data_IF_283163338253
#
_entry.id   IF_283163338253
#
_cell.length_a   1.000
_cell.length_b   1.000
_cell.length_c   1.000
_cell.angle_alpha   90.00
_cell.angle_beta   90.00
_cell.angle_gamma   90.00
#
_symmetry.space_group_name_H-M   'P 1'
#
loop_
_entity.id
_entity.type
_entity.pdbx_description
1 polymer ?
#
# COMPACT_ATOMS: atom_id res chain seq x y z
N UNK A 1 22.45 11.98 3.23
CA UNK A 1 22.52 10.32 3.40
C UNK A 1 22.09 9.80 4.38
N UNK A 2 21.76 8.64 5.05
CA UNK A 2 21.22 8.48 6.58
C UNK A 2 22.41 8.01 6.80
N UNK A 3 22.42 8.49 8.27
CA UNK A 3 23.37 7.84 9.26
C UNK A 3 22.97 6.54 10.22
N UNK A 4 23.49 5.41 9.55
CA UNK A 4 22.96 4.06 9.77
C UNK A 4 23.23 4.10 11.27
N UNK A 5 24.04 4.06 12.21
CA UNK A 5 24.33 4.68 13.35
C UNK A 5 23.72 4.95 14.25
N UNK A 6 22.37 6.14 14.14
CA UNK A 6 21.34 6.83 14.59
C UNK A 6 19.80 5.88 14.71
N UNK A 7 20.04 4.91 13.58
CA UNK A 7 18.71 3.95 13.09
C UNK A 7 18.85 3.01 14.79
N UNK A 8 17.17 2.98 14.60
CA UNK A 8 16.90 1.94 15.65
C UNK A 8 17.85 0.37 14.98
N UNK A 9 18.30 -0.23 16.37
CA UNK A 9 18.97 -1.22 16.59
C UNK A 9 18.47 -2.77 15.58
N UNK A 10 17.16 -2.08 15.74
CA UNK A 10 16.39 -3.61 15.03
C UNK A 10 15.96 -3.19 13.36
N UNK A 11 16.35 -1.83 13.10
CA UNK A 11 16.28 -1.46 11.37
C UNK A 11 17.93 -1.53 11.23
N UNK A 12 18.95 -1.53 11.85
CA UNK A 12 19.87 -1.89 11.79
C UNK A 12 20.22 -3.33 11.18
N UNK A 13 20.02 -4.16 12.20
CA UNK A 13 20.29 -5.53 11.79
C UNK A 13 19.01 -5.95 10.77
N UNK A 14 17.80 -4.97 10.82
CA UNK A 14 17.18 -5.63 9.25
C UNK A 14 17.95 -5.13 7.73
N UNK A 15 18.54 -3.99 8.10
CA UNK A 15 19.28 -3.92 6.89
C UNK A 15 20.62 -4.65 6.61
N UNK A 16 21.50 -5.12 7.37
CA UNK A 16 22.31 -6.18 7.91
C UNK A 16 22.21 -7.66 7.00
N UNK A 17 20.63 -7.78 7.41
CA UNK A 17 20.23 -8.97 6.89
C UNK A 17 19.07 -9.07 5.83
N UNK A 18 19.24 -7.90 4.95
CA UNK A 18 19.09 -7.75 3.60
C UNK A 18 20.36 -8.37 2.63
N UNK A 19 21.44 -7.52 3.08
CA UNK A 19 22.73 -7.66 2.59
C UNK A 19 23.43 -9.01 2.16
N UNK A 20 22.83 -10.05 3.56
CA UNK A 20 23.10 -11.59 3.19
C UNK A 20 22.04 -11.80 2.93
N UNK A 21 21.16 -12.17 2.65
CA UNK A 21 20.38 -13.00 2.14
C UNK A 21 20.24 -12.52 0.44
N UNK A 22 20.64 -11.02 0.04
CA UNK A 22 20.77 -11.04 -1.31
C UNK A 22 22.33 -11.25 -1.78
N UNK A 23 22.67 -11.81 -1.04
CA UNK A 23 24.32 -12.67 -1.20
C UNK A 23 24.30 -13.79 -1.35
N UNK A 24 23.04 -14.60 -1.29
CA UNK A 24 22.57 -15.87 -0.83
C UNK A 24 22.26 -16.77 -2.06
N UNK A 25 21.30 -15.27 -3.04
CA UNK A 25 20.23 -15.64 -3.74
C UNK A 25 21.09 -15.35 -5.35
N UNK A 26 20.96 -16.09 -6.12
CA UNK A 26 20.98 -16.29 -7.30
C UNK A 26 21.10 -14.58 -8.15
N UNK A 27 22.40 -14.24 -8.71
CA UNK A 27 22.03 -12.90 -9.37
C UNK A 27 21.49 -12.86 -10.83
N UNK A 28 20.61 -12.12 -10.67
CA UNK A 28 19.68 -11.54 -11.79
C UNK A 28 20.19 -10.83 -12.79
N UNK A 29 21.03 -11.26 -13.96
CA UNK A 29 21.77 -10.87 -15.25
C UNK A 29 21.03 -10.22 -15.91
N UNK A 30 19.95 -10.58 -16.27
CA UNK A 30 18.63 -9.98 -17.74
C UNK A 30 18.30 -9.16 -16.70
N UNK A 31 18.40 -7.37 -17.28
CA UNK A 31 17.60 -7.15 -16.77
C UNK A 31 15.83 -6.37 -17.34
N UNK A 32 15.28 -7.72 -18.20
CA UNK A 32 14.31 -7.81 -18.79
C UNK A 32 13.88 -9.08 -17.86
N UNK A 33 14.41 -9.80 -16.98
CA UNK A 33 14.24 -11.02 -16.36
C UNK A 33 12.69 -10.62 -15.47
N UNK A 34 11.99 -9.83 -14.97
CA UNK A 34 10.82 -9.42 -14.57
C UNK A 34 10.57 -11.13 -13.06
N UNK A 35 10.26 -12.20 -14.11
CA UNK A 35 9.48 -13.09 -13.40
C UNK A 35 11.01 -13.68 -12.44
N UNK A 36 12.22 -13.41 -12.78
CA UNK A 36 13.22 -13.53 -11.84
C UNK A 36 13.35 -12.86 -11.17
N UNK A 37 12.98 -11.50 -10.85
CA UNK A 37 13.21 -10.41 -10.01
C UNK A 37 12.33 -10.78 -8.92
N UNK A 38 10.97 -10.77 -9.55
CA UNK A 38 9.59 -10.93 -8.69
C UNK A 38 9.67 -12.31 -7.71
N UNK A 39 10.10 -13.13 -8.15
CA UNK A 39 10.58 -14.57 -7.13
C UNK A 39 11.81 -14.42 -6.34
N UNK A 40 12.94 -13.71 -6.92
CA UNK A 40 13.90 -12.78 -6.36
C UNK A 40 13.36 -12.08 -4.75
N UNK A 41 12.47 -10.65 -5.08
CA UNK A 41 11.97 -9.98 -4.17
C UNK A 41 11.20 -10.69 -3.04
N UNK A 42 10.45 -11.87 -3.70
CA UNK A 42 9.32 -12.28 -2.78
C UNK A 42 10.53 -13.13 -2.05
N UNK A 43 11.54 -14.18 -2.34
CA UNK A 43 11.64 -14.83 -1.34
C UNK A 43 12.91 -13.77 -0.05
N UNK A 44 13.22 -12.70 -0.79
CA UNK A 44 13.85 -11.87 0.04
C UNK A 44 12.78 -11.57 1.10
N UNK A 45 11.86 -11.15 0.40
CA UNK A 45 10.32 -10.41 1.54
C UNK A 45 9.95 -11.19 2.56
N UNK A 46 9.73 -12.38 2.41
CA UNK A 46 9.75 -13.66 3.33
C UNK A 46 10.23 -14.17 4.25
N UNK A 47 11.74 -14.20 3.86
CA UNK A 47 12.68 -14.62 4.87
C UNK A 47 12.91 -13.32 5.81
N UNK A 48 12.97 -12.03 5.10
CA UNK A 48 12.71 -11.08 6.33
C UNK A 48 11.77 -10.73 7.40
N UNK A 49 10.41 -10.92 6.38
CA UNK A 49 9.08 -11.54 7.43
C UNK A 49 9.04 -12.01 8.56
N UNK A 50 9.38 -13.36 8.08
CA UNK A 50 10.05 -14.49 8.68
C UNK A 50 10.47 -14.34 10.20
N UNK A 51 11.64 -13.00 9.97
CA UNK A 51 12.73 -13.13 11.26
C UNK A 51 12.07 -11.60 11.86
N UNK A 52 11.87 -10.49 11.23
CA UNK A 52 11.24 -9.40 11.87
C UNK A 52 9.76 -8.69 12.16
N UNK A 53 8.42 -9.83 11.29
CA UNK A 53 7.61 -9.42 11.35
C UNK A 53 6.90 -10.34 12.61
N UNK A 54 5.85 -9.83 13.26
CA UNK A 54 5.42 -10.91 13.78
C UNK A 54 4.37 -11.49 13.18
N UNK A 55 3.99 -13.12 13.75
CA UNK A 55 3.58 -13.77 13.14
C UNK A 55 2.09 -13.54 12.61
N UNK A 56 1.45 -14.41 11.22
CA UNK A 56 0.25 -13.88 11.14
C UNK A 56 -0.79 -14.38 12.58
N UNK A 57 -2.24 -13.67 12.59
CA UNK A 57 -2.75 -13.43 13.67
C UNK A 57 -3.51 -14.39 13.83
N UNK A 58 -3.51 -15.35 15.05
CA UNK A 58 -4.57 -16.27 14.73
C UNK A 58 -5.99 -16.22 14.90
N UNK A 59 -6.47 -14.90 15.82
CA UNK A 59 -7.78 -14.39 15.50
C UNK A 59 -8.41 -13.83 14.24
N UNK A 60 -7.56 -14.28 13.30
CA UNK A 60 -8.45 -13.90 11.69
C UNK A 60 -8.29 -15.15 10.80
N UNK A 61 -8.68 -15.09 9.87
CA UNK A 61 -8.81 -16.12 8.48
C UNK A 61 -7.99 -15.74 7.72
N UNK A 62 -7.32 -16.57 6.97
CA UNK A 62 -6.88 -15.99 5.67
C UNK A 62 -7.48 -17.22 4.39
N UNK A 63 -8.13 -16.73 3.64
CA UNK A 63 -8.84 -17.42 2.52
C UNK A 63 -8.36 -16.82 1.50
N UNK A 64 -8.07 -18.09 0.58
CA UNK A 64 -7.53 -17.65 -1.09
C UNK A 64 -9.12 -17.66 -1.95
N UNK A 65 -9.12 -16.46 -3.05
CA UNK A 65 -9.93 -16.47 -3.05
C UNK A 65 -9.84 -15.50 -4.71
N UNK A 66 -10.67 -15.53 -5.41
CA UNK A 66 -10.83 -14.89 -6.89
C UNK A 66 -11.59 -13.51 -6.75
N UNK A 67 -11.18 -12.45 -7.66
CA UNK A 67 -12.08 -11.56 -7.47
C UNK A 67 -11.87 -10.78 -8.48
N UNK A 68 -12.93 -10.25 -9.36
CA UNK A 68 -12.62 -9.77 -10.72
C UNK A 68 -11.64 -10.40 -11.47
N UNK A 69 -12.06 -11.57 -11.38
CA UNK A 69 -10.51 -12.34 -12.16
C UNK A 69 -9.44 -12.50 -12.02
N UNK A 70 -8.96 -11.77 -10.77
CA UNK A 70 -7.73 -11.60 -9.72
C UNK A 70 -7.25 -12.31 -8.16
N UNK A 71 -6.25 -13.16 -8.30
CA UNK A 71 -6.32 -13.47 -7.11
C UNK A 71 -6.38 -12.86 -6.33
N UNK A 72 -6.61 -12.99 -4.97
CA UNK A 72 -6.82 -12.35 -3.43
C UNK A 72 -6.68 -13.49 -2.53
N UNK A 73 -6.07 -12.63 -1.28
CA UNK A 73 -6.57 -13.40 0.17
C UNK A 73 -7.78 -12.31 1.11
N UNK A 74 -8.67 -12.99 1.11
CA UNK A 74 -9.73 -12.60 1.84
C UNK A 74 -9.28 -13.16 3.48
N UNK A 75 -9.13 -11.50 4.31
CA UNK A 75 -9.05 -12.05 5.92
C UNK A 75 -9.86 -11.53 6.41
N UNK A 76 -10.37 -12.29 7.23
CA UNK A 76 -11.48 -11.65 8.53
C UNK A 76 -11.11 -12.33 9.62
N UNK A 77 -11.70 -12.04 10.98
CA UNK A 77 -12.01 -12.25 12.09
C UNK A 77 -12.61 -13.33 11.99
N UNK A 78 -12.13 -14.69 12.55
CA UNK A 78 -12.66 -15.61 13.04
C UNK A 78 -13.98 -15.70 13.44
N UNK A 79 -14.43 -15.30 14.11
CA UNK A 79 -15.64 -14.58 14.67
C UNK A 79 -16.53 -14.13 14.57
N UNK A 80 -16.23 -13.25 13.17
CA UNK A 80 -17.30 -12.32 12.71
C UNK A 80 -18.32 -13.23 11.74
N UNK A 81 -19.29 -12.47 11.89
CA UNK A 81 -20.61 -12.64 11.54
C UNK A 81 -21.58 -11.52 11.08
N UNK A 82 -22.08 -11.94 9.47
CA UNK A 82 -22.71 -11.03 8.82
C UNK A 82 -21.97 -10.45 8.06
N UNK A 83 -21.92 -8.92 7.75
CA UNK A 83 -21.31 -7.90 6.95
C UNK A 83 -20.59 -7.72 7.88
N UNK A 84 -19.61 -7.10 7.50
CA UNK A 84 -18.08 -6.51 7.66
C UNK A 84 -17.59 -5.19 6.74
N UNK A 85 -17.61 -3.85 7.62
CA UNK A 85 -16.58 -3.16 7.08
C UNK A 85 -15.42 -4.06 6.28
N UNK A 86 -15.12 -3.07 5.18
CA UNK A 86 -13.94 -4.04 3.96
C UNK A 86 -12.85 -2.97 3.18
N UNK A 87 -11.79 -3.14 3.53
CA UNK A 87 -10.74 -2.68 3.03
C UNK A 87 -10.49 -3.19 1.59
N UNK A 88 -10.24 -2.81 0.74
CA UNK A 88 -9.80 -3.30 -0.47
C UNK A 88 -8.44 -3.13 -0.03
N UNK A 89 -7.15 -3.88 0.23
CA UNK A 89 -5.83 -3.67 0.19
C UNK A 89 -4.73 -3.68 -1.31
N UNK A 90 -4.20 -3.35 -1.28
CA UNK A 90 -2.98 -2.98 -2.69
C UNK A 90 -1.23 -2.99 -1.99
N UNK A 91 -0.57 -4.67 -2.79
CA UNK A 91 0.47 -4.25 -2.03
C UNK A 91 1.30 -3.59 -2.34
N UNK A 92 2.98 -3.33 -2.20
CA UNK A 92 3.88 -2.41 -2.21
C UNK A 92 4.77 -3.24 -3.74
N UNK A 93 5.74 -2.92 -3.79
CA UNK A 93 7.02 -3.42 -4.97
C UNK A 93 7.06 -2.67 -6.09
N UNK A 94 6.61 -1.15 -6.20
CA UNK A 94 7.00 -0.44 -7.01
C UNK A 94 6.04 -0.65 -8.91
N UNK A 95 4.78 -0.82 -8.14
CA UNK A 95 4.51 -1.58 -9.74
C UNK A 95 4.67 -2.88 -10.56
N UNK A 96 6.03 -3.11 -10.45
CA UNK A 96 7.00 -3.81 -11.20
C UNK A 96 6.54 -5.16 -10.12
N UNK A 97 6.45 -5.36 -8.97
CA UNK A 97 6.76 -6.67 -8.19
C UNK A 97 5.71 -6.68 -7.28
N UNK A 98 5.98 -7.28 -6.06
CA UNK A 98 5.15 -7.35 -4.67
C UNK A 98 3.96 -8.66 -5.31
N UNK A 99 3.21 -9.11 -4.18
CA UNK A 99 2.01 -10.03 -4.46
C UNK A 99 1.20 -10.07 -3.58
N UNK A 100 -0.14 -10.61 -3.79
CA UNK A 100 -1.05 -10.68 -2.18
C UNK A 100 -0.49 -11.50 -1.28
N UNK A 101 0.26 -12.88 -1.98
CA UNK A 101 1.09 -14.07 -1.32
C UNK A 101 2.06 -14.03 -0.67
N UNK A 102 2.55 -12.88 0.03
CA UNK A 102 3.82 -12.42 0.27
C UNK A 102 3.41 -12.14 2.25
N UNK A 103 4.38 -13.36 2.74
CA UNK A 103 4.34 -13.63 4.21
C UNK A 103 4.08 -12.00 5.15
N UNK A 104 4.64 -11.19 4.60
CA UNK A 104 4.47 -9.65 5.07
C UNK A 104 3.08 -9.29 5.11
N UNK A 105 2.58 -9.24 4.15
CA UNK A 105 0.98 -9.17 4.00
C UNK A 105 0.41 -9.49 4.71
N UNK A 106 0.42 -11.06 5.05
CA UNK A 106 -0.62 -11.67 5.35
C UNK A 106 -0.03 -11.44 6.94
N UNK A 107 0.97 -11.29 7.39
CA UNK A 107 1.05 -10.73 9.01
C UNK A 107 0.82 -9.70 9.38
N UNK A 108 0.54 -8.52 8.47
CA UNK A 108 0.47 -6.83 9.02
C UNK A 108 -1.09 -6.91 9.00
N UNK A 109 -2.06 -7.67 7.65
CA UNK A 109 -3.29 -7.88 7.70
C UNK A 109 -4.03 -8.65 8.16
N UNK A 110 -3.63 -9.70 8.96
CA UNK A 110 -4.28 -10.68 9.91
C UNK A 110 -4.42 -9.56 11.17
N UNK A 111 -3.42 -9.05 11.77
CA UNK A 111 -3.38 -8.13 12.62
C UNK A 111 -4.26 -7.30 13.10
N UNK A 112 -4.75 -6.71 11.41
CA UNK A 112 -5.56 -5.42 11.20
C UNK A 112 -6.90 -5.73 11.27
N UNK A 113 -7.15 -7.38 10.99
CA UNK A 113 -8.94 -7.55 10.74
C UNK A 113 -9.06 -8.14 11.86
N UNK A 114 -7.99 -8.91 12.46
CA UNK A 114 -8.42 -9.14 14.08
C UNK A 114 -8.78 -7.71 14.94
N UNK A 115 -8.01 -6.97 14.67
CA UNK A 115 -7.68 -6.00 15.80
C UNK A 115 -8.73 -5.14 15.32
N UNK A 116 -9.52 -4.54 14.45
CA UNK A 116 -10.27 -3.35 13.74
C UNK A 116 -11.30 -4.19 13.61
N UNK A 117 -11.76 -5.36 13.89
CA UNK A 117 -12.74 -6.07 13.55
C UNK A 117 -13.09 -5.90 11.98
N UNK A 118 -12.45 -5.94 10.73
CA UNK A 118 -13.11 -5.76 9.54
C UNK A 118 -12.14 -6.93 8.81
N UNK A 119 -13.01 -6.82 7.64
CA UNK A 119 -12.47 -7.82 6.36
C UNK A 119 -11.51 -7.08 5.67
N UNK A 120 -10.59 -7.13 5.28
CA UNK A 120 -9.67 -7.08 4.05
C UNK A 120 -9.68 -8.03 2.89
N UNK A 121 -9.44 -7.43 1.95
CA UNK A 121 -9.35 -8.17 0.52
C UNK A 121 -7.78 -8.05 0.21
N UNK A 122 -6.88 -8.42 0.36
CA UNK A 122 -5.72 -8.18 -0.36
C UNK A 122 -5.56 -8.93 -1.35
N UNK A 123 -5.47 -7.70 -2.77
CA UNK A 123 -5.57 -8.21 -4.28
C UNK A 123 -4.39 -8.14 -4.77
N UNK A 124 -4.26 -9.29 -5.84
CA UNK A 124 -2.90 -9.47 -6.69
C UNK A 124 -3.44 -8.74 -7.83
N UNK A 125 -2.81 -7.71 -7.89
CA UNK A 125 -3.34 -6.53 -9.56
C UNK A 125 -2.36 -6.67 -10.63
N UNK A 126 -2.61 -6.48 -11.58
CA UNK A 126 -1.55 -6.74 -12.76
C UNK A 126 -0.07 -5.69 -12.67
N UNK A 127 0.95 -6.34 -12.72
CA UNK A 127 2.40 -5.92 -12.64
C UNK A 127 2.46 -5.13 -14.11
N UNK A 128 2.91 -3.96 -14.00
CA UNK A 128 4.35 -3.45 -15.24
C UNK A 128 5.42 -4.53 -15.28
N UNK A 129 6.34 -4.35 -16.62
CA UNK A 129 5.89 -3.33 -17.73
C UNK A 129 4.39 -4.60 -18.52
N UNK A 130 4.69 -5.07 -18.49
CA UNK A 130 3.46 -6.29 -19.15
C UNK A 130 2.06 -5.63 -19.02
N UNK A 131 1.33 -4.96 -17.89
CA UNK A 131 0.27 -4.39 -17.72
C UNK A 131 0.66 -2.45 -17.21
N UNK A 132 1.25 -1.58 -18.06
CA UNK A 132 1.56 -0.37 -17.45
C UNK A 132 0.19 0.19 -17.18
N UNK A 133 0.48 1.64 -16.48
CA UNK A 133 -0.85 2.45 -16.57
C UNK A 133 -1.87 2.01 -17.18
N UNK A 134 -3.22 2.29 -16.90
CA UNK A 134 -3.86 2.23 -15.66
C UNK A 134 -4.01 0.86 -15.53
N UNK A 135 -3.52 -0.13 -16.16
CA UNK A 135 -3.86 -1.87 -15.49
C UNK A 135 -4.35 -2.33 -14.01
N UNK A 136 -3.52 -1.74 -13.00
CA UNK A 136 -3.39 -2.34 -11.59
C UNK A 136 -4.72 -1.34 -11.32
N UNK A 137 -5.00 -0.24 -11.60
CA UNK A 137 -6.28 0.64 -10.58
C UNK A 137 -7.54 0.28 -11.93
N UNK A 138 -7.66 -0.02 -12.92
CA UNK A 138 -8.51 -0.77 -13.15
C UNK A 138 -8.84 -2.12 -12.52
N UNK A 139 -8.24 -2.93 -12.31
CA UNK A 139 -8.51 -4.61 -11.36
C UNK A 139 -9.00 -3.88 -9.95
N UNK A 140 -8.25 -2.73 -9.41
CA UNK A 140 -9.13 -2.42 -8.51
C UNK A 140 -10.35 -1.91 -8.11
N UNK A 141 -10.46 -1.44 -8.78
CA UNK A 141 -11.60 0.00 -8.95
C UNK A 141 -12.70 -1.94 -9.59
N UNK A 142 -12.23 -2.80 -10.19
CA UNK A 142 -13.09 -3.98 -10.57
C UNK A 142 -13.49 -4.49 -9.45
N UNK A 143 -12.73 -4.58 -8.51
CA UNK A 143 -12.46 -5.34 -7.35
C UNK A 143 -13.48 -4.87 -6.41
N UNK A 144 -13.03 -3.34 -6.49
CA UNK A 144 -14.13 -2.54 -5.25
C UNK A 144 -15.66 -2.37 -5.86
N UNK A 145 -15.85 -2.74 -7.45
CA UNK A 145 -17.14 -2.55 -7.67
C UNK A 145 -17.81 -4.60 -6.75
N UNK A 146 -17.11 -5.20 -7.52
CA UNK A 146 -17.75 -6.77 -7.11
C UNK A 146 -17.64 -7.09 -5.49
N UNK A 147 -16.83 -6.05 -4.98
CA UNK A 147 -17.35 -6.24 -2.98
C UNK A 147 -18.11 -5.48 -3.08
N UNK A 148 -18.65 -4.68 -3.56
CA UNK A 148 -19.80 -3.86 -2.85
C UNK A 148 -20.73 -4.77 -3.86
N UNK A 149 -20.82 -5.35 -4.83
CA UNK A 149 -22.15 -6.24 -5.33
C UNK A 149 -22.74 -7.09 -4.36
N UNK A 150 -24.13 -7.05 -3.42
CA UNK A 150 -24.48 -7.95 -2.94
C UNK A 150 -24.92 -9.02 -3.43
N UNK A 151 -24.98 -9.69 -4.50
CA UNK A 151 -25.11 -10.87 -5.53
C UNK A 151 -23.83 -11.58 -5.59
N UNK A 152 -22.62 -10.86 -4.99
CA UNK A 152 -21.15 -11.11 -5.14
C UNK A 152 -21.00 -11.85 -3.83
N UNK A 153 -21.59 -11.89 -3.00
CA UNK A 153 -21.54 -12.65 -1.22
C UNK A 153 -20.43 -12.29 -0.62
N UNK A 154 -19.90 -10.95 -0.89
CA UNK A 154 -18.67 -10.81 -0.18
C UNK A 154 -18.66 -10.37 0.84
N UNK A 155 -20.25 -10.14 1.67
CA UNK A 155 -20.44 -9.96 3.38
C UNK A 155 -19.79 -8.98 3.35
N UNK A 156 -19.75 -7.63 2.41
CA UNK A 156 -19.36 -6.52 3.41
C UNK A 156 -20.33 -5.32 3.03
N UNK A 157 -20.32 -4.36 4.21
CA UNK A 157 -20.99 -3.60 4.82
C UNK A 157 -20.79 -2.09 3.61
N UNK A 158 -21.84 -2.02 2.76
CA UNK A 158 -21.53 -0.84 1.62
C UNK A 158 -21.22 -0.02 1.91
N UNK A 159 -21.59 0.95 3.30
CA UNK A 159 -21.54 2.13 3.39
C UNK A 159 -19.97 2.03 4.23
N UNK A 160 -19.58 1.00 4.59
CA UNK A 160 -18.18 0.83 5.43
C UNK A 160 -17.07 0.35 4.33
N UNK A 161 -16.70 1.13 2.80
CA UNK A 161 -15.98 0.07 2.53
C UNK A 161 -14.61 1.22 2.10
N UNK A 162 -13.56 0.80 2.45
CA UNK A 162 -12.35 1.64 1.82
C UNK A 162 -11.29 1.02 0.66
N UNK A 163 -10.22 1.55 0.60
CA UNK A 163 -9.43 1.32 -0.27
C UNK A 163 -8.02 1.44 0.61
N UNK A 164 -6.78 0.92 0.63
CA UNK A 164 -5.73 1.47 0.80
C UNK A 164 -4.56 0.71 0.70
N UNK A 165 -2.96 0.41 0.57
CA UNK A 165 -2.10 -0.01 0.64
C UNK A 165 -0.51 1.22 0.97
N UNK A 166 0.54 -0.16 0.69
CA UNK A 166 1.79 0.21 0.97
C UNK A 166 2.45 0.63 -0.38
N UNK A 167 3.30 2.02 -0.39
CA UNK A 167 3.92 2.18 -1.51
C UNK A 167 3.19 2.33 -2.98
N UNK A 168 3.62 2.07 -3.56
CA UNK A 168 2.78 1.53 -5.24
C UNK A 168 1.11 1.58 -4.76
N UNK A 169 1.37 0.49 -3.90
CA UNK A 169 -0.24 0.20 -3.61
C UNK A 169 -0.95 1.15 -3.24
N UNK A 170 0.00 2.07 -2.32
CA UNK A 170 -0.47 3.65 -1.99
C UNK A 170 -1.04 4.50 -2.77
N UNK A 171 0.09 4.58 -3.70
CA UNK A 171 -0.08 5.40 -5.00
C UNK A 171 -1.44 4.36 -6.18
N UNK A 172 -1.66 3.34 -6.18
CA UNK A 172 -2.63 2.99 -6.83
C UNK A 172 -3.84 3.46 -5.86
N UNK A 173 -4.21 3.15 -4.60
CA UNK A 173 -5.00 3.45 -3.73
C UNK A 173 -5.76 4.95 -3.90
N UNK A 174 -4.81 5.49 -3.89
CA UNK A 174 -4.37 7.13 -4.40
C UNK A 174 -5.55 7.57 -5.33
N UNK A 175 -5.62 6.52 -6.40
CA UNK A 175 -5.30 7.24 -7.98
C UNK A 175 -7.06 6.26 -7.46
N UNK A 176 -7.49 4.98 -7.52
CA UNK A 176 -8.75 4.65 -6.86
C UNK A 176 -9.93 5.67 -6.90
N UNK A 177 -9.20 6.23 -5.30
CA UNK A 177 -10.12 7.20 -4.76
C UNK A 177 -10.37 8.44 -5.95
N UNK A 178 -9.46 9.16 -6.26
CA UNK A 178 -10.01 9.80 -7.48
C UNK A 178 -10.89 10.22 -8.49
N UNK A 179 -10.62 8.72 -8.80
CA UNK A 179 -11.36 7.82 -9.95
C UNK A 179 -12.95 7.49 -9.65
N UNK A 180 -13.23 6.85 -8.64
CA UNK A 180 -14.01 6.62 -7.68
C UNK A 180 -14.97 7.90 -7.26
N UNK A 181 -14.48 8.83 -6.86
CA UNK A 181 -15.13 10.02 -6.28
C UNK A 181 -15.79 10.78 -7.95
N UNK A 182 -15.13 10.64 -9.15
CA UNK A 182 -15.57 11.36 -9.86
C UNK A 182 -16.56 10.33 -11.00
N UNK A 183 -16.55 9.15 -10.80
CA UNK A 183 -17.84 8.61 -11.18
C UNK A 183 -18.98 8.45 -10.39
N UNK A 184 -18.72 8.56 -9.08
CA UNK A 184 -19.51 8.64 -7.82
C UNK A 184 -20.11 10.31 -8.56
N UNK A 185 -19.49 11.68 -8.25
CA UNK A 185 -20.01 12.71 -9.06
C UNK A 185 -20.50 12.52 -10.27
N UNK A 186 -20.02 11.99 -11.34
CA UNK A 186 -20.81 11.95 -12.77
C UNK A 186 -22.54 11.17 -12.13
N UNK A 187 -22.76 10.52 -11.71
CA UNK A 187 -23.25 9.78 -11.51
C UNK A 187 -23.70 8.15 -11.49
N UNK A 188 -22.49 7.92 -11.87
CA UNK A 188 -22.58 6.12 -12.33
C UNK A 188 -22.63 5.39 -10.56
N UNK A 189 -22.74 3.99 -11.02
CA UNK A 189 -23.17 3.17 -10.07
C UNK A 189 -21.70 2.64 -9.33
N UNK A 190 -21.00 3.79 -9.22
CA UNK A 190 -19.14 2.91 -8.60
C UNK A 190 -19.61 3.58 -6.99
N UNK A 191 -19.25 2.19 -6.19
CA UNK A 191 -19.04 1.76 -4.45
C UNK A 191 -18.36 3.49 -4.07
N UNK A 192 -19.65 3.94 -2.80
CA UNK A 192 -18.72 5.24 -1.87
C UNK A 192 -18.12 4.52 -1.39
N UNK A 193 -16.54 5.51 -1.31
CA UNK A 193 -15.60 4.94 -0.62
C UNK A 193 -15.80 5.82 0.69
N UNK A 194 -15.75 4.90 1.83
CA UNK A 194 -15.57 6.05 3.30
C UNK A 194 -14.04 6.26 3.79
N UNK A 195 -13.19 5.47 3.12
CA UNK A 195 -11.45 5.68 3.59
C UNK A 195 -10.58 5.27 2.77
N UNK A 196 -9.58 6.14 2.75
CA UNK A 196 -8.31 5.83 1.95
C UNK A 196 -7.31 5.75 2.63
N UNK A 197 -6.75 4.52 3.12
CA UNK A 197 -5.24 4.10 3.79
C UNK A 197 -4.08 4.27 3.15
N UNK A 198 -3.61 5.69 2.95
CA UNK A 198 -2.00 5.47 1.75
C UNK A 198 -1.08 5.33 2.89
N UNK A 199 -0.12 4.41 2.90
CA UNK A 199 1.40 3.85 3.78
C UNK A 199 2.15 4.40 2.60
N UNK A 200 3.26 5.13 3.20
CA UNK A 200 4.63 5.27 2.45
C UNK A 200 4.35 5.75 0.96
N UNK A 201 3.23 6.58 0.04
CA UNK A 201 2.52 6.09 -0.93
C UNK A 201 3.40 6.84 -2.00
N UNK A 202 3.59 6.87 -3.26
CA UNK A 202 4.51 7.25 -4.31
C UNK A 202 3.73 7.97 -4.63
N UNK A 203 3.43 9.25 -4.50
CA UNK A 203 2.06 10.32 -5.12
C UNK A 203 2.94 11.15 -6.17
N UNK A 204 3.83 11.41 -6.11
CA UNK A 204 4.34 11.52 -7.30
C UNK A 204 5.36 10.84 -8.21
N UNK A 205 5.10 10.18 -9.32
CA UNK A 205 5.99 9.26 -10.75
C UNK A 205 6.37 9.89 -11.71
N UNK A 206 5.83 12.07 -11.67
CA UNK A 206 6.96 12.67 -12.28
C UNK A 206 8.61 12.79 -11.49
N UNK A 207 8.62 12.24 -10.27
CA UNK A 207 9.77 12.61 -9.39
C UNK A 207 10.49 13.54 -9.71
N UNK A 208 9.82 14.86 -9.50
CA UNK A 208 10.44 16.39 -9.43
C UNK A 208 11.39 15.92 -8.14
N UNK A 209 12.74 17.29 -7.98
CA UNK A 209 13.23 17.84 -7.16
C UNK A 209 12.41 17.94 -5.58
N UNK A 210 11.77 17.05 -5.06
CA UNK A 210 11.25 16.81 -3.20
C UNK A 210 12.46 17.29 -2.69
N UNK A 211 12.62 18.11 -1.52
CA UNK A 211 13.33 18.23 -0.71
C UNK A 211 13.94 16.83 -0.40
N UNK A 212 13.02 16.46 0.58
CA UNK A 212 13.37 14.29 0.70
C UNK A 212 13.52 13.45 -0.05
N UNK A 213 13.63 13.88 -1.28
CA UNK A 213 14.62 12.99 -2.67
C UNK A 213 15.59 13.45 -2.37
N UNK A 214 15.94 14.85 -2.48
CA UNK A 214 17.15 15.27 -2.61
C UNK A 214 17.97 15.25 -1.34
N UNK A 215 17.80 14.87 -0.13
CA UNK A 215 17.94 14.78 0.95
C UNK A 215 18.62 13.35 0.90
N UNK A 216 17.43 12.32 0.79
CA UNK A 216 17.64 10.82 1.46
C UNK A 216 17.78 9.71 0.73
N UNK A 217 18.02 10.23 -0.90
CA UNK A 217 17.95 9.24 -1.62
C UNK A 217 19.54 9.60 -3.07
N UNK A 218 20.00 8.39 -2.84
CA UNK A 218 21.09 8.84 -3.72
C UNK A 218 20.41 8.94 -4.56
N UNK A 219 21.93 9.30 -6.20
CA UNK A 219 21.54 9.15 -7.12
C UNK A 219 21.52 8.00 -7.95
N UNK A 220 21.57 6.72 -7.33
CA UNK A 220 21.39 5.47 -8.02
C UNK A 220 19.91 5.33 -7.72
N UNK A 221 19.50 5.12 -6.20
CA UNK A 221 18.59 5.04 -6.05
C UNK A 221 17.32 6.13 -6.90
N UNK A 222 17.65 7.23 -7.28
CA UNK A 222 16.44 8.19 -8.06
C UNK A 222 16.38 7.55 -9.60
N UNK A 223 17.91 6.79 -10.01
CA UNK A 223 17.79 6.39 -11.22
C UNK A 223 17.24 5.04 -11.08
N UNK A 224 16.97 4.26 -9.96
CA UNK A 224 16.03 3.13 -10.43
C UNK A 224 14.41 3.58 -10.24
N UNK A 225 14.42 4.41 -8.88
CA UNK A 225 12.86 4.83 -8.98
C UNK A 225 12.09 5.42 -10.56
N UNK A 226 13.10 6.05 -11.32
CA UNK A 226 12.61 6.65 -12.64
C UNK A 226 12.44 5.47 -13.42
N UNK A 227 13.39 4.48 -13.38
CA UNK A 227 13.60 3.10 -14.46
C UNK A 227 11.86 2.23 -14.07
N UNK A 228 11.72 2.43 -12.82
CA UNK A 228 10.71 1.89 -12.07
C UNK A 228 9.20 2.76 -12.58
N UNK A 229 9.42 3.96 -12.75
CA UNK A 229 7.85 4.56 -12.68
C UNK A 229 7.85 4.75 -14.20
N UNK A 230 9.13 4.74 -15.32
CA UNK A 230 8.95 4.68 -16.67
C UNK A 230 8.20 3.39 -17.14
N UNK A 231 8.40 1.73 -16.66
CA UNK A 231 8.15 0.91 -16.59
C UNK A 231 6.52 1.26 -16.67
N UNK A 232 6.29 1.83 -15.45
CA UNK A 232 4.40 1.92 -15.36
C UNK A 232 4.08 3.19 -15.65
N UNK A 233 4.43 3.74 -16.13
CA UNK A 233 3.76 5.33 -17.02
C UNK A 233 2.65 4.91 -17.51
N UNK A 234 2.74 3.87 -18.64
CA UNK A 234 1.66 3.77 -19.37
C UNK A 234 1.03 4.30 -20.58
N UNK A 235 -0.51 4.43 -20.48
CA UNK A 235 -0.92 5.87 -20.92
C UNK A 235 -1.36 6.89 -20.07
N UNK A 236 -0.40 7.81 -19.32
CA UNK A 236 -0.63 8.47 -17.87
C UNK A 236 -2.13 9.28 -18.15
N UNK A 237 -2.67 9.91 -17.59
CA UNK A 237 -3.13 10.33 -17.10
C UNK A 237 -3.26 11.48 -16.18
N UNK A 238 -4.04 12.44 -15.54
CA UNK A 238 -3.85 13.81 -14.92
C UNK A 238 -3.54 12.68 -13.38
N UNK A 239 -4.13 11.92 -13.12
CA UNK A 239 -4.16 11.08 -11.82
C UNK A 239 -2.96 10.32 -11.50
N UNK A 240 -2.27 10.28 -12.18
CA UNK A 240 -0.98 9.42 -12.75
C UNK A 240 0.03 10.24 -11.61
N UNK A 241 0.14 11.30 -10.89
CA UNK A 241 0.45 11.79 -10.04
C UNK A 241 -0.21 12.37 -9.25
N UNK A 242 -1.17 11.67 -8.18
CA UNK A 242 -1.98 12.28 -7.16
C UNK A 242 -1.50 13.46 -6.50
N UNK A 243 -0.84 13.78 -6.09
CA UNK A 243 -0.21 15.04 -5.60
C UNK A 243 -0.62 16.32 -6.72
N UNK A 244 -0.79 15.98 -7.88
CA UNK A 244 -0.52 17.38 -8.62
C UNK A 244 -2.37 17.11 -9.41
N UNK A 245 -2.97 16.49 -8.93
CA UNK A 245 -4.34 16.28 -9.60
C UNK A 245 -4.83 17.60 -9.09
N UNK A 246 -5.41 18.74 -10.38
CA UNK A 246 -5.71 19.88 -9.92
C UNK A 246 -7.18 20.30 -8.85
N UNK A 247 -8.54 18.90 -8.91
CA UNK A 247 -9.24 19.04 -8.28
C UNK A 247 -9.50 18.16 -7.05
N UNK A 248 -9.22 18.18 -5.76
CA UNK A 248 -9.16 17.26 -4.25
C UNK A 248 -10.36 17.35 -3.80
N UNK A 249 -11.26 17.91 -4.32
CA UNK A 249 -12.01 18.35 -3.50
C UNK A 249 -13.18 16.56 -3.41
N UNK A 250 -13.92 16.65 -2.36
CA UNK A 250 -14.79 15.63 -2.51
C UNK A 250 -14.13 14.02 -2.16
N UNK A 251 -12.63 13.94 -1.94
CA UNK A 251 -12.33 12.92 -1.66
C UNK A 251 -12.79 11.86 -0.56
N UNK A 252 -13.04 10.33 -0.37
CA UNK A 252 -12.95 10.18 0.94
C UNK A 252 -12.24 10.60 1.98
N UNK A 253 -12.75 9.90 3.20
CA UNK A 253 -11.84 10.77 4.35
C UNK A 253 -10.00 9.89 3.77
N UNK A 254 -9.40 10.35 3.96
CA UNK A 254 -7.59 10.21 3.26
C UNK A 254 -6.81 9.84 4.98
N UNK A 255 -6.12 8.89 4.99
CA UNK A 255 -5.52 8.99 6.26
C UNK A 255 -4.02 8.36 5.40
N UNK A 256 -2.75 9.29 5.81
CA UNK A 256 -1.78 9.41 4.80
C UNK A 256 -0.79 8.85 6.43
N UNK A 257 -0.32 7.88 6.29
CA UNK A 257 1.37 7.49 6.73
C UNK A 257 2.81 7.58 6.17
N UNK A 258 3.25 8.73 6.78
CA UNK A 258 4.62 8.93 5.53
C UNK A 258 5.94 8.26 6.83
N UNK A 259 7.05 8.25 6.06
CA UNK A 259 8.42 7.79 7.20
C UNK A 259 9.20 8.73 7.25
N UNK A 260 9.93 8.71 8.19
CA UNK A 260 10.60 10.35 8.60
C UNK A 260 11.61 10.29 7.23
N UNK A 261 12.67 9.52 7.31
CA UNK A 261 13.17 9.12 6.28
C UNK A 261 13.05 8.26 5.05
N UNK A 262 12.13 9.11 4.18
CA UNK A 262 11.54 8.23 2.66
C UNK A 262 11.63 9.43 2.08
N UNK A 263 12.58 9.12 0.75
CA UNK A 263 12.62 9.71 -0.52
C UNK A 263 11.33 10.35 -0.91
N UNK A 264 10.04 9.08 -0.50
CA UNK A 264 8.54 9.76 -1.07
C UNK A 264 7.36 10.48 -0.32
N UNK A 265 8.29 11.05 1.37
CA UNK A 265 7.48 11.41 1.79
C UNK A 265 7.09 12.93 1.60
N UNK A 266 8.05 13.62 0.97
CA UNK A 266 7.04 15.32 1.03
C UNK A 266 6.08 15.20 -0.05
N UNK A 267 6.24 14.86 -0.79
CA UNK A 267 4.84 14.18 -2.01
C UNK A 267 3.85 13.92 -1.30
N UNK A 268 3.79 12.90 -0.32
CA UNK A 268 2.85 12.46 0.65
C UNK A 268 1.92 13.24 0.96
N UNK A 269 2.82 14.15 2.21
CA UNK A 269 2.38 15.05 2.70
C UNK A 269 1.83 16.09 2.40
N UNK A 270 2.44 16.67 0.86
CA UNK A 270 1.37 18.03 0.20
C UNK A 270 0.48 17.42 -0.42
N UNK A 271 0.41 15.98 -0.31
CA UNK A 271 -1.36 15.47 -0.83
C UNK A 271 -1.81 15.60 0.63
N UNK A 272 -1.55 15.40 1.30
CA UNK A 272 -2.78 15.36 2.22
C UNK A 272 -3.08 16.96 2.29
N UNK A 273 -2.09 17.79 3.04
CA UNK A 273 -2.04 19.44 3.10
C UNK A 273 -2.65 19.55 1.65
N UNK A 274 -2.91 19.07 0.89
CA UNK A 274 -3.72 20.11 -0.60
C UNK A 274 -5.28 19.56 -0.46
N UNK A 275 -5.38 17.84 0.09
CA UNK A 275 -6.76 17.28 0.42
C UNK A 275 -7.45 18.65 1.47
N UNK A 276 -6.55 19.25 2.25
CA UNK A 276 -7.86 19.61 3.66
C UNK A 276 -7.74 21.19 3.02
N UNK A 277 -6.84 21.51 2.13
CA UNK A 277 -6.70 23.14 1.32
C UNK A 277 -7.87 23.12 0.41
N UNK A 278 -8.19 22.33 0.12
CA UNK A 278 -9.75 22.06 -1.12
C UNK A 278 -10.56 21.62 0.07
N UNK A 279 -10.90 21.80 1.22
CA UNK A 279 -12.05 21.41 2.25
C UNK A 279 -12.37 20.19 2.65
N UNK A 280 -11.71 19.00 2.31
CA UNK A 280 -11.72 17.46 1.97
C UNK A 280 -11.19 16.78 3.65
N UNK A 281 -11.25 15.74 4.17
CA UNK A 281 -10.91 15.33 5.36
C UNK A 281 -9.55 14.67 5.26
N UNK A 282 -8.26 15.21 5.34
CA UNK A 282 -7.01 14.23 5.33
C UNK A 282 -6.41 14.75 6.72
N UNK A 283 -5.63 13.26 6.95
CA UNK A 283 -5.01 13.57 8.34
C UNK A 283 -3.50 12.56 7.64
N UNK A 284 -2.81 13.25 8.47
CA UNK A 284 -1.32 12.71 8.14
C UNK A 284 -0.40 12.14 9.55
N UNK A 285 0.03 11.16 9.31
CA UNK A 285 0.91 10.95 10.79
C UNK A 285 2.66 10.21 10.42
N UNK A 286 3.36 10.96 10.67
CA UNK A 286 4.83 10.20 10.42
C UNK A 286 5.29 9.29 11.21
N UNK A 287 6.00 8.62 10.27
CA UNK A 287 6.56 7.44 11.57
C UNK A 287 8.39 8.25 11.48
N UNK A 288 8.25 8.81 13.15
CA UNK A 288 9.64 9.02 13.37
C UNK A 288 10.31 7.72 13.30
N UNK A 289 11.99 8.26 12.92
CA UNK A 289 12.83 6.92 12.65
C UNK A 289 12.71 5.98 11.77
N UNK A 290 11.67 5.66 10.96
CA UNK A 290 10.94 4.97 10.27
C UNK A 290 11.71 5.04 8.74
N UNK A 291 12.26 4.14 8.29
CA UNK A 291 12.12 4.18 6.63
C UNK A 291 11.12 3.47 5.79
N UNK A 292 11.40 3.83 4.69
CA UNK A 292 10.37 3.58 3.54
C UNK A 292 9.92 1.65 3.58
N UNK A 293 10.76 0.80 3.77
CA UNK A 293 10.87 -0.64 4.33
C UNK A 293 9.67 -0.98 5.37
N UNK A 294 10.45 -0.24 6.39
CA UNK A 294 10.20 -0.50 7.94
C UNK A 294 8.99 -0.48 8.43
N UNK A 295 7.52 -0.16 8.03
CA UNK A 295 6.20 -0.38 8.85
C UNK A 295 6.44 -1.87 8.88
N UNK A 296 6.60 -2.89 8.31
CA UNK A 296 6.15 -3.90 8.64
C UNK A 296 6.82 -4.78 9.85
N UNK A 297 8.35 -4.30 10.27
CA UNK A 297 9.31 -4.89 11.18
C UNK A 297 8.55 -4.62 12.72
N UNK A 298 7.33 -5.73 12.83
CA UNK A 298 6.78 -4.91 13.99
C UNK A 298 7.50 -6.10 15.30
N UNK A 299 8.21 -6.95 15.12
CA UNK A 299 8.45 -7.88 15.94
C UNK A 299 9.88 -7.08 16.55
N UNK A 300 10.84 -6.36 15.98
CA UNK A 300 11.87 -5.88 16.35
C UNK A 300 11.96 -4.00 16.54
N UNK A 301 10.92 -3.43 15.84
CA UNK A 301 10.91 -1.89 15.97
C UNK A 301 10.00 -1.30 16.60
N UNK A 302 10.09 -0.66 17.19
CA UNK A 302 8.66 0.23 18.39
C UNK A 302 8.33 0.59 17.46
N UNK A 303 8.67 1.76 16.78
CA UNK A 303 8.31 2.53 15.84
C UNK A 303 7.50 1.86 14.92
N UNK A 304 7.11 0.79 14.56
CA UNK A 304 6.99 -0.02 13.44
C UNK A 304 5.34 -0.87 13.79
N UNK A 305 5.46 -1.00 15.38
CA UNK A 305 4.80 -1.14 16.08
C UNK A 305 3.58 -0.39 16.54
N UNK A 306 4.25 1.13 16.46
CA UNK A 306 3.45 2.20 16.45
C UNK A 306 2.69 2.57 15.33
N UNK A 307 3.27 2.35 13.94
CA UNK A 307 2.85 2.39 12.92
C UNK A 307 1.52 1.41 12.96
N UNK A 308 1.47 0.19 13.30
CA UNK A 308 0.66 -0.77 13.13
C UNK A 308 -0.51 -0.51 13.68
N UNK A 309 -0.06 0.02 14.94
CA UNK A 309 -1.36 0.71 15.77
C UNK A 309 -2.22 1.46 15.52
N UNK A 310 -1.54 2.45 14.93
CA UNK A 310 -1.99 3.87 13.92
C UNK A 310 -3.12 3.19 13.08
N UNK A 311 -2.57 2.16 12.05
CA UNK A 311 -3.20 1.93 11.12
C UNK A 311 -4.70 1.40 11.73
N UNK A 312 -4.45 0.33 12.63
CA UNK A 312 -5.66 -0.19 13.53
C UNK A 312 -6.22 0.63 13.70
N UNK A 313 -6.03 1.74 14.66
CA UNK A 313 -6.96 2.71 15.32
C UNK A 313 -8.00 3.57 13.95
N UNK A 314 -7.29 4.20 12.95
CA UNK A 314 -7.86 4.30 11.94
C UNK A 314 -8.86 3.38 11.68
N UNK A 315 -8.53 2.13 11.24
CA UNK A 315 -9.40 1.39 10.51
C UNK A 315 -10.31 0.79 11.20
N UNK A 316 -10.11 0.66 12.75
CA UNK A 316 -11.25 0.31 13.64
C UNK A 316 -12.39 2.03 14.06
N UNK A 317 -11.97 2.99 14.05
CA UNK A 317 -12.71 4.43 13.98
C UNK A 317 -13.48 4.27 13.04
N UNK A 318 -13.06 4.36 11.85
CA UNK A 318 -13.83 4.67 10.62
C UNK A 318 -14.31 3.94 9.77
N UNK A 319 -14.10 2.56 9.97
CA UNK A 319 -14.80 1.27 9.16
C UNK A 319 -15.44 0.61 10.41
N UNK A 320 -15.16 0.44 11.63
CA UNK A 320 -16.31 -0.34 12.62
C UNK A 320 -16.99 0.85 12.92
N UNK A 321 -18.36 -0.28 13.28
CA UNK A 321 -19.76 0.70 13.78
C UNK A 321 -19.74 1.33 14.97
#
# INVERSE_FOLDING_TARGET
MIDIAQLDDGIQAWLARIAEIDAELPRITDPADFPGRRERERIVSDRLAAEFARPVDDRAEITEVEIAGRYAHRIRPRDARGPLPTQLFLHGGGFISGTAREVLNDAILSERAAEAGIQIISLDYRLAPENPYPAAVLDAVAALAEIADPAAGWEADPEHLGVGGGSAGGHIAAVVALRVRDAVRAGSAAPQLAHALLEVPALDLDLTDWPSMTELASPEETAGARAVADAYRGQADEYLSPVRTADLADLPRIFVMTAELDPLRDPAEEFARRVVEAGGDAQLRRGEGQLHGTPGLTRAVPGSQAWQRAAIEELATRLAR
#
